data_IF_163274195888
#
_entry.id   IF_163274195888
#
_cell.length_a   1.000
_cell.length_b   1.000
_cell.length_c   1.000
_cell.angle_alpha   90.00
_cell.angle_beta   90.00
_cell.angle_gamma   90.00
#
_symmetry.space_group_name_H-M   'P 1'
#
loop_
_entity.id
_entity.type
_entity.pdbx_description
1 polymer ?
#
# COMPACT_ATOMS: atom_id res chain seq x y z
N UNK A 1 56.94 45.12 38.93
CA UNK A 1 57.78 46.33 38.36
C UNK A 1 57.42 46.42 36.57
N UNK A 2 57.00 47.94 36.13
CA UNK A 2 56.90 47.81 35.27
C UNK A 2 56.44 47.30 34.20
N UNK A 3 55.60 48.23 33.57
CA UNK A 3 54.56 48.23 32.54
C UNK A 3 55.44 48.62 31.05
N UNK A 4 54.52 47.47 29.59
CA UNK A 4 54.66 48.23 28.71
C UNK A 4 52.87 48.11 28.10
N UNK A 5 53.02 49.22 27.75
CA UNK A 5 51.94 49.38 26.66
C UNK A 5 52.36 49.72 25.24
N UNK A 6 51.80 48.81 24.17
CA UNK A 6 52.17 49.01 22.88
C UNK A 6 50.91 49.55 22.15
N UNK A 7 50.62 50.81 21.78
CA UNK A 7 49.71 51.06 20.76
C UNK A 7 49.58 50.49 19.10
N UNK A 8 48.74 50.23 18.26
CA UNK A 8 48.95 49.89 16.55
C UNK A 8 47.83 50.11 16.72
N UNK A 9 47.90 51.10 15.96
CA UNK A 9 47.19 51.96 14.60
C UNK A 9 45.95 51.44 13.83
N UNK A 10 45.03 51.32 13.47
CA UNK A 10 43.68 51.32 12.58
C UNK A 10 44.16 52.00 11.38
N UNK A 11 44.38 51.13 10.50
CA UNK A 11 44.19 51.71 8.69
C UNK A 11 43.35 51.04 8.36
N UNK A 12 42.30 52.22 8.15
CA UNK A 12 41.05 51.66 7.11
C UNK A 12 41.34 51.35 5.55
N UNK A 13 41.09 50.36 5.33
CA UNK A 13 40.91 50.37 3.76
C UNK A 13 39.93 50.11 3.01
N UNK A 14 39.16 51.05 2.45
CA UNK A 14 38.04 51.07 1.96
C UNK A 14 38.42 50.11 0.23
N UNK A 15 37.45 48.67 0.26
CA UNK A 15 37.40 48.14 -0.77
C UNK A 15 36.21 47.93 -1.29
N UNK A 16 35.76 48.09 -2.42
CA UNK A 16 35.03 48.42 -3.30
C UNK A 16 34.62 46.78 -3.80
N UNK A 17 33.17 46.46 -3.22
CA UNK A 17 32.34 45.20 -3.42
C UNK A 17 32.12 45.38 -4.68
N UNK A 18 32.15 44.68 -6.05
CA UNK A 18 31.24 44.64 -7.10
C UNK A 18 30.30 42.87 -6.64
N UNK A 19 29.04 43.64 -6.65
CA UNK A 19 27.84 42.64 -6.12
C UNK A 19 27.97 41.72 -7.32
N UNK A 20 28.10 40.43 -6.96
CA UNK A 20 27.74 38.76 -7.32
C UNK A 20 26.10 38.84 -7.48
N UNK A 21 25.53 39.28 -8.47
CA UNK A 21 24.19 38.87 -8.77
C UNK A 21 24.22 37.09 -8.79
N UNK A 22 23.75 36.56 -7.31
CA UNK A 22 23.07 35.32 -7.09
C UNK A 22 22.13 35.15 -8.00
N UNK A 23 22.15 34.50 -8.95
CA UNK A 23 20.74 34.01 -9.99
C UNK A 23 20.15 32.95 -9.29
N UNK A 24 18.60 32.86 -8.20
CA UNK A 24 18.43 32.44 -7.94
C UNK A 24 17.58 31.74 -9.60
N UNK A 25 17.87 30.07 -9.48
CA UNK A 25 17.34 29.49 -10.42
C UNK A 25 15.99 29.10 -10.01
N UNK A 26 15.06 29.92 -10.17
CA UNK A 26 13.75 29.01 -10.18
C UNK A 26 13.14 28.24 -10.91
N UNK A 27 13.50 27.29 -10.50
CA UNK A 27 12.58 25.85 -11.25
C UNK A 27 11.09 26.25 -11.33
N UNK A 28 10.65 26.67 -12.08
CA UNK A 28 9.38 26.30 -12.72
C UNK A 28 8.84 25.63 -12.47
N UNK A 29 8.34 24.86 -11.48
CA UNK A 29 7.23 23.93 -11.04
C UNK A 29 6.03 24.73 -11.95
N UNK A 30 5.69 24.07 -12.95
CA UNK A 30 4.59 24.42 -13.63
C UNK A 30 2.91 24.04 -12.69
N UNK A 31 2.78 24.86 -12.08
CA UNK A 31 1.45 24.86 -11.18
C UNK A 31 0.14 25.28 -11.61
N UNK A 32 -0.37 23.54 -12.01
CA UNK A 32 -1.16 23.37 -13.07
C UNK A 32 -2.60 24.30 -11.95
N UNK A 33 -3.48 25.60 -12.60
CA UNK A 33 -4.27 26.34 -11.94
C UNK A 33 -4.94 25.45 -11.25
N UNK A 34 -5.10 25.98 -10.41
CA UNK A 34 -6.39 25.03 -9.20
C UNK A 34 -7.64 25.28 -9.88
N UNK A 35 -8.17 25.61 -10.90
CA UNK A 35 -9.39 25.67 -11.56
C UNK A 35 -9.96 24.99 -13.10
N UNK A 36 -9.09 24.58 -13.70
CA UNK A 36 -9.41 23.38 -14.75
C UNK A 36 -10.40 22.50 -14.16
N UNK A 37 -11.52 22.58 -14.78
CA UNK A 37 -12.13 21.38 -14.72
C UNK A 37 -11.86 19.97 -15.25
N UNK A 38 -11.71 18.57 -14.33
CA UNK A 38 -11.27 17.33 -14.86
C UNK A 38 -12.99 16.84 -14.55
N UNK A 39 -13.13 15.76 -16.04
CA UNK A 39 -13.79 15.00 -15.85
C UNK A 39 -13.45 13.68 -16.26
N UNK A 40 -13.64 12.55 -15.77
CA UNK A 40 -13.36 11.34 -15.36
C UNK A 40 -14.54 10.55 -16.29
N UNK A 41 -14.10 9.39 -17.19
CA UNK A 41 -14.70 8.18 -17.78
C UNK A 41 -13.90 7.28 -17.39
N UNK A 42 -14.28 5.90 -17.82
CA UNK A 42 -13.40 4.63 -17.53
C UNK A 42 -13.82 3.88 -19.45
N UNK A 43 -13.07 3.25 -19.91
CA UNK A 43 -12.38 2.18 -21.04
C UNK A 43 -12.61 0.89 -19.89
N UNK A 44 -13.07 0.03 -20.21
CA UNK A 44 -12.74 -1.68 -20.17
C UNK A 44 -11.84 -1.66 -21.47
N UNK A 45 -11.19 -2.15 -20.41
CA UNK A 45 -9.74 -2.56 -21.53
C UNK A 45 -9.82 -4.50 -21.52
N UNK A 46 -10.06 -4.82 -20.50
CA UNK A 46 -9.76 -6.62 -20.41
C UNK A 46 -10.96 -7.00 -19.39
N UNK A 47 -11.03 -8.61 -19.60
CA UNK A 47 -11.94 -9.31 -18.20
C UNK A 47 -11.13 -10.73 -17.92
N UNK A 48 -11.10 -10.50 -16.31
CA UNK A 48 -10.29 -12.04 -16.04
C UNK A 48 -11.44 -12.33 -14.33
N UNK A 49 -11.66 -13.16 -14.65
CA UNK A 49 -12.66 -13.53 -13.55
C UNK A 49 -12.08 -13.74 -11.94
N UNK A 50 -12.94 -12.76 -10.93
CA UNK A 50 -11.99 -12.83 -9.61
C UNK A 50 -10.89 -11.45 -9.67
N UNK A 51 -10.83 -10.79 -10.75
CA UNK A 51 -9.48 -9.51 -10.76
C UNK A 51 -9.80 -8.99 -9.35
N UNK A 52 -8.22 -9.07 -8.71
CA UNK A 52 -7.86 -8.44 -7.85
C UNK A 52 -7.11 -7.58 -7.36
N UNK A 53 -5.90 -7.60 -8.56
CA UNK A 53 -4.95 -6.97 -8.33
C UNK A 53 -4.37 -6.61 -9.84
N UNK A 54 -3.30 -5.30 -9.73
CA UNK A 54 -2.57 -5.15 -11.22
C UNK A 54 -1.74 -4.73 -10.87
N UNK A 55 -0.30 -4.71 -11.48
CA UNK A 55 0.87 -4.91 -10.67
C UNK A 55 2.07 -4.46 -12.18
N UNK A 56 2.60 -3.12 -12.25
CA UNK A 56 3.51 -3.15 -13.35
C UNK A 56 4.98 -3.18 -12.37
N UNK A 57 5.67 -4.23 -13.75
CA UNK A 57 6.88 -4.57 -13.09
C UNK A 57 7.86 -3.20 -13.33
N UNK A 58 7.52 -2.53 -14.64
CA UNK A 58 8.40 -1.71 -14.89
C UNK A 58 7.53 -0.37 -15.90
N UNK A 59 8.22 0.58 -15.56
CA UNK A 59 7.63 1.71 -16.73
C UNK A 59 7.85 1.61 -17.97
N UNK A 60 8.83 0.47 -18.12
CA UNK A 60 9.69 0.67 -19.96
C UNK A 60 8.72 -0.42 -19.95
N UNK A 61 8.18 -1.69 -19.62
CA UNK A 61 7.33 -2.24 -19.97
C UNK A 61 5.74 -1.95 -20.79
N UNK A 62 5.79 -2.09 -21.76
CA UNK A 62 4.15 -2.74 -22.49
C UNK A 62 3.34 -3.20 -22.34
N UNK A 63 3.13 -3.88 -20.89
CA UNK A 63 2.25 -4.96 -20.49
C UNK A 63 2.39 -5.09 -18.78
N UNK A 64 1.43 -5.55 -18.35
CA UNK A 64 1.37 -5.25 -16.46
C UNK A 64 0.77 -6.63 -16.12
N UNK A 65 0.95 -7.15 -15.17
CA UNK A 65 0.49 -8.40 -14.68
C UNK A 65 -0.87 -7.91 -14.10
N UNK A 66 -1.59 -8.91 -13.88
CA UNK A 66 -3.52 -8.79 -13.97
C UNK A 66 -3.62 -10.14 -12.73
N UNK A 67 -3.89 -10.12 -11.65
CA UNK A 67 -3.71 -11.11 -10.56
C UNK A 67 -5.53 -11.44 -10.32
N UNK A 68 -5.43 -12.73 -10.55
CA UNK A 68 -6.70 -13.33 -10.27
C UNK A 68 -7.29 -14.06 -8.90
N UNK A 69 -7.84 -13.46 -7.68
CA UNK A 69 -8.22 -14.57 -6.90
C UNK A 69 -8.53 -15.87 -6.76
N UNK A 70 -8.99 -16.33 -7.73
CA UNK A 70 -8.98 -18.03 -8.02
C UNK A 70 -7.75 -18.53 -7.89
N UNK A 71 -6.27 -18.12 -7.81
CA UNK A 71 -5.22 -18.27 -8.11
C UNK A 71 -4.51 -18.18 -9.64
N UNK A 72 -4.75 -17.63 -10.22
CA UNK A 72 -4.18 -17.31 -11.39
C UNK A 72 -3.43 -15.49 -11.53
N UNK A 73 -2.13 -15.25 -12.48
CA UNK A 73 -1.22 -14.19 -12.55
C UNK A 73 -1.22 -14.20 -14.55
N UNK A 74 -1.55 -13.17 -14.83
CA UNK A 74 -1.36 -13.37 -15.81
C UNK A 74 -0.66 -11.89 -17.04
N UNK A 75 0.10 -12.08 -17.83
CA UNK A 75 0.33 -10.63 -18.31
C UNK A 75 -0.16 -10.31 -19.60
N UNK A 76 -1.07 -9.13 -19.36
CA UNK A 76 -1.89 -8.16 -20.56
C UNK A 76 -1.05 -7.04 -21.16
N UNK A 77 -0.91 -6.46 -22.25
CA UNK A 77 -0.47 -5.59 -22.65
C UNK A 77 -1.23 -4.37 -22.18
N UNK A 78 -0.54 -2.87 -22.28
CA UNK A 78 -1.22 -1.79 -21.72
C UNK A 78 -2.70 -1.77 -22.05
N UNK A 79 -3.32 -2.27 -23.29
CA UNK A 79 -4.36 -1.90 -24.13
C UNK A 79 -5.58 -3.47 -23.61
N UNK A 80 -5.20 -4.36 -22.92
CA UNK A 80 -5.75 -5.27 -22.41
C UNK A 80 -5.64 -6.57 -22.84
N UNK A 81 -4.61 -6.52 -24.04
CA UNK A 81 -4.81 -8.29 -24.89
C UNK A 81 -3.89 -9.07 -23.96
N UNK A 82 -4.39 -10.22 -23.65
CA UNK A 82 -3.76 -11.12 -23.02
C UNK A 82 -2.96 -11.32 -23.78
N UNK A 83 -1.92 -11.88 -23.15
CA UNK A 83 -0.48 -12.16 -23.54
C UNK A 83 -0.52 -14.14 -23.04
N UNK A 84 -0.11 -14.45 -22.05
CA UNK A 84 -0.07 -15.43 -21.19
C UNK A 84 -0.18 -15.63 -19.96
N UNK A 85 -0.78 -16.65 -19.09
CA UNK A 85 -0.89 -17.07 -18.03
C UNK A 85 0.83 -17.45 -17.32
N UNK A 86 1.34 -16.70 -16.93
CA UNK A 86 2.87 -16.92 -15.60
C UNK A 86 2.08 -17.47 -14.48
N UNK A 87 1.51 -17.76 -14.02
CA UNK A 87 1.25 -18.79 -12.36
C UNK A 87 -0.20 -19.40 -12.39
N UNK A 88 -0.03 -20.59 -12.49
CA UNK A 88 -1.45 -20.41 -11.66
C UNK A 88 -1.19 -21.68 -10.18
N UNK A 89 -1.54 -21.24 -9.54
CA UNK A 89 -2.19 -21.83 -8.38
C UNK A 89 -3.21 -22.30 -7.66
N UNK A 90 -4.23 -22.20 -8.57
CA UNK A 90 -5.93 -22.52 -8.20
C UNK A 90 -6.04 -23.99 -8.21
N UNK A 91 -5.16 -24.63 -7.85
CA UNK A 91 -5.26 -25.90 -7.25
C UNK A 91 -5.19 -26.30 -5.69
N UNK A 92 -4.26 -25.09 -5.29
CA UNK A 92 -3.54 -24.34 -4.21
C UNK A 92 -4.40 -23.61 -3.29
N UNK A 93 -5.31 -23.16 -3.62
CA UNK A 93 -5.87 -22.04 -3.38
C UNK A 93 -7.68 -22.17 -3.17
N UNK A 94 -8.76 -21.66 -2.24
CA UNK A 94 -9.97 -22.25 -2.34
C UNK A 94 -11.02 -20.95 -3.64
N UNK A 95 -10.12 -19.55 -3.27
CA UNK A 95 -10.79 -18.73 -4.40
C UNK A 95 -11.78 -17.63 -4.10
N UNK A 96 -12.85 -18.43 -2.50
CA UNK A 96 -13.94 -18.11 -2.28
C UNK A 96 -14.51 -16.85 -1.23
N UNK A 97 -15.07 -15.92 -1.07
CA UNK A 97 -15.34 -14.99 0.17
C UNK A 97 -14.23 -14.44 0.09
N UNK A 98 -13.44 -13.80 0.90
CA UNK A 98 -12.05 -13.19 0.88
C UNK A 98 -10.88 -14.22 0.93
N UNK A 99 -10.74 -15.10 0.46
CA UNK A 99 -9.91 -16.19 0.33
C UNK A 99 -9.59 -16.24 -0.92
N UNK A 100 -8.04 -16.86 -1.42
CA UNK A 100 -7.79 -16.87 -2.62
C UNK A 100 -6.29 -16.01 -2.50
N UNK A 101 -5.89 -15.71 -4.19
CA UNK A 101 -4.93 -15.61 -4.45
C UNK A 101 -4.67 -13.73 -4.50
N UNK A 102 -4.52 -13.41 -3.26
CA UNK A 102 -4.62 -11.70 -2.44
C UNK A 102 -4.10 -10.76 -2.89
N UNK A 103 -2.60 -11.36 -2.80
CA UNK A 103 -1.63 -9.91 -2.79
C UNK A 103 -0.61 -10.59 -4.13
N UNK A 104 0.01 -9.46 -4.89
CA UNK A 104 1.00 -10.10 -5.95
C UNK A 104 2.29 -8.72 -5.54
N UNK A 105 3.68 -8.43 -5.57
CA UNK A 105 4.41 -7.78 -5.05
C UNK A 105 5.91 -7.98 -6.18
N UNK A 106 5.88 -6.88 -6.81
CA UNK A 106 7.46 -7.39 -7.99
C UNK A 106 8.26 -6.76 -7.07
N UNK A 107 9.57 -6.83 -6.63
CA UNK A 107 10.71 -6.12 -6.42
C UNK A 107 12.30 -6.50 -7.46
N UNK A 108 12.09 -4.72 -7.84
CA UNK A 108 13.46 -5.14 -8.78
C UNK A 108 14.75 -4.70 -7.89
N UNK A 109 15.73 -5.52 -7.88
CA UNK A 109 17.19 -5.06 -7.38
C UNK A 109 18.13 -5.36 -9.16
N UNK A 110 19.14 -4.46 -8.91
CA UNK A 110 20.59 -4.41 -9.92
C UNK A 110 20.91 -5.60 -10.44
N UNK A 111 20.79 -6.76 -9.72
CA UNK A 111 21.23 -8.02 -10.29
C UNK A 111 20.09 -9.25 -10.58
N UNK A 112 18.68 -8.50 -9.91
CA UNK A 112 17.72 -9.61 -10.03
C UNK A 112 15.95 -9.14 -10.16
N UNK A 113 15.21 -9.89 -10.52
CA UNK A 113 14.22 -9.04 -10.04
C UNK A 113 13.19 -10.45 -9.17
N UNK A 114 12.82 -10.15 -8.08
CA UNK A 114 11.90 -10.91 -7.54
C UNK A 114 10.04 -10.67 -7.43
N UNK A 115 9.33 -11.52 -7.06
CA UNK A 115 7.85 -11.82 -6.98
C UNK A 115 7.61 -12.29 -5.93
N UNK A 116 6.59 -12.10 -5.00
CA UNK A 116 5.65 -12.51 -3.88
C UNK A 116 4.64 -12.59 -4.30
N UNK A 117 3.89 -13.43 -3.65
CA UNK A 117 2.73 -14.36 -3.45
C UNK A 117 2.08 -13.93 -2.37
N UNK A 118 0.88 -13.71 -1.95
CA UNK A 118 0.35 -13.71 -0.87
C UNK A 118 -0.96 -14.67 -1.35
N UNK A 119 -1.37 -15.92 -1.01
CA UNK A 119 -2.64 -16.64 -0.98
C UNK A 119 -2.71 -17.19 0.16
N UNK A 120 -4.65 -17.76 0.43
CA UNK A 120 -5.10 -18.32 1.13
C UNK A 120 -4.77 -20.28 0.80
N UNK A 121 -4.10 -20.79 1.55
CA UNK A 121 -3.85 -22.17 0.89
C UNK A 121 -5.85 -22.87 1.21
N UNK A 122 -5.72 -24.55 1.37
CA UNK A 122 -6.84 -25.17 1.43
C UNK A 122 -7.10 -25.14 2.79
N UNK A 123 -6.23 -24.96 3.99
CA UNK A 123 -6.74 -25.10 5.06
C UNK A 123 -6.77 -23.42 5.94
N UNK A 124 -6.96 -22.92 4.88
CA UNK A 124 -7.07 -21.23 5.20
C UNK A 124 -6.27 -20.42 5.69
N UNK A 125 -5.36 -20.76 5.83
CA UNK A 125 -4.17 -20.28 6.24
C UNK A 125 -3.63 -19.51 4.72
N UNK A 126 -2.63 -17.95 5.86
CA UNK A 126 -2.26 -17.19 4.83
C UNK A 126 -0.61 -17.68 4.51
N UNK A 127 -0.46 -17.61 3.20
CA UNK A 127 1.08 -17.91 2.72
C UNK A 127 1.76 -17.32 1.94
N UNK A 128 3.20 -16.55 2.70
CA UNK A 128 3.89 -16.03 1.77
C UNK A 128 4.56 -16.55 0.80
N UNK A 129 5.03 -16.83 -0.46
CA UNK A 129 5.84 -16.76 -1.38
C UNK A 129 6.82 -16.23 -1.93
N UNK A 130 7.74 -16.81 -2.46
CA UNK A 130 8.82 -15.78 -3.38
C UNK A 130 8.77 -17.00 -4.59
N UNK A 131 9.07 -16.18 -5.71
CA UNK A 131 9.23 -16.52 -7.43
C UNK A 131 10.18 -15.90 -7.81
N UNK A 132 11.55 -16.46 -8.38
CA UNK A 132 12.06 -15.55 -9.70
C UNK A 132 11.22 -15.00 -10.74
N UNK A 133 12.09 -13.61 -11.11
CA UNK A 133 10.88 -13.32 -12.93
C UNK A 133 12.32 -13.24 -13.58
N UNK A 134 12.21 -13.91 -14.54
CA UNK A 134 12.86 -13.94 -15.94
C UNK A 134 13.33 -12.44 -16.48
N UNK A 135 14.29 -12.09 -16.98
CA UNK A 135 14.59 -10.97 -17.41
C UNK A 135 12.65 -10.70 -18.74
N UNK A 136 12.34 -11.48 -19.39
CA UNK A 136 10.71 -11.42 -20.25
C UNK A 136 10.01 -11.27 -19.19
N UNK A 137 9.69 -11.19 -18.19
CA UNK A 137 8.98 -11.10 -16.87
C UNK A 137 7.83 -12.46 -16.93
N UNK A 138 8.56 -13.27 -17.59
CA UNK A 138 7.95 -14.38 -17.02
C UNK A 138 8.42 -15.37 -15.79
N UNK A 139 7.08 -16.12 -14.62
CA UNK A 139 8.10 -16.20 -13.38
C UNK A 139 8.68 -17.59 -13.56
N UNK A 140 9.79 -17.78 -13.02
CA UNK A 140 9.93 -18.99 -12.67
C UNK A 140 9.81 -20.06 -12.20
N UNK A 141 9.06 -20.90 -12.58
CA UNK A 141 7.88 -22.15 -12.16
C UNK A 141 8.51 -23.31 -12.06
N UNK A 142 10.42 -24.05 -12.00
CA UNK A 142 10.89 -24.61 -11.80
C UNK A 142 10.92 -25.14 -10.39
N UNK A 143 10.58 -24.04 -9.27
CA UNK A 143 10.38 -24.85 -8.00
C UNK A 143 8.61 -24.65 -7.88
N UNK A 144 8.45 -25.78 -6.98
CA UNK A 144 7.00 -25.62 -6.48
C UNK A 144 6.64 -24.50 -5.27
N UNK A 145 6.08 -23.80 -5.55
CA UNK A 145 5.12 -22.62 -4.45
C UNK A 145 5.41 -22.96 -2.59
N UNK A 146 5.09 -24.47 -2.73
CA UNK A 146 5.42 -24.85 -1.75
C UNK A 146 6.88 -24.73 -1.32
N UNK A 147 7.69 -25.27 -1.82
CA UNK A 147 9.21 -24.82 -1.89
C UNK A 147 9.98 -23.57 -1.85
N UNK A 148 8.88 -22.53 -1.92
CA UNK A 148 9.78 -21.23 -1.74
C UNK A 148 8.51 -20.46 -0.99
N UNK A 149 8.14 -21.11 -0.33
CA UNK A 149 6.91 -20.58 0.89
C UNK A 149 7.94 -20.29 2.24
N UNK A 150 7.97 -19.17 2.80
CA UNK A 150 8.84 -18.66 4.32
C UNK A 150 8.04 -18.17 4.95
N UNK A 151 6.48 -17.92 4.70
CA UNK A 151 6.00 -17.29 5.84
C UNK A 151 4.31 -18.26 5.49
N UNK A 152 4.13 -18.65 7.00
CA UNK A 152 2.66 -19.20 7.26
C UNK A 152 2.04 -18.85 8.25
N UNK A 153 0.90 -18.21 8.12
CA UNK A 153 -0.13 -17.72 9.65
C UNK A 153 -1.43 -18.34 9.27
N UNK A 154 -1.28 -18.43 10.28
CA UNK A 154 -2.54 -19.58 10.78
C UNK A 154 -3.64 -18.28 10.61
N UNK A 155 -5.02 -18.92 10.02
CA UNK A 155 -6.47 -18.03 10.11
C UNK A 155 -7.37 -18.62 10.80
N UNK A 156 -7.73 -18.17 11.75
CA UNK A 156 -8.64 -18.67 12.18
C UNK A 156 -10.11 -18.77 12.35
N UNK A 157 -10.75 -17.53 10.95
CA UNK A 157 -11.87 -17.76 10.62
C UNK A 157 -11.48 -17.19 8.56
N UNK A 158 -12.86 -17.18 8.24
CA UNK A 158 -12.68 -17.28 6.54
C UNK A 158 -12.97 -15.82 6.48
N UNK A 159 -12.71 -14.97 7.00
CA UNK A 159 -12.74 -13.01 6.89
C UNK A 159 -11.88 -12.42 7.16
N UNK A 160 -11.42 -11.65 6.86
CA UNK A 160 -10.43 -10.82 7.38
C UNK A 160 -8.90 -11.13 6.76
N UNK A 161 -8.73 -11.59 5.56
CA UNK A 161 -7.65 -12.45 5.30
C UNK A 161 -6.46 -11.30 5.30
N UNK A 162 -7.02 -10.05 4.38
CA UNK A 162 -6.09 -8.92 4.49
C UNK A 162 -5.20 -9.71 2.74
N UNK A 163 -4.10 -9.48 3.14
CA UNK A 163 -3.23 -10.09 1.67
C UNK A 163 -2.55 -9.40 1.21
N UNK A 164 -2.81 -7.99 1.28
CA UNK A 164 -2.16 -7.11 0.32
C UNK A 164 -0.62 -7.52 0.44
N UNK A 165 0.31 -6.53 -0.51
CA UNK A 165 1.61 -6.65 -0.61
C UNK A 165 1.78 -5.80 -1.28
N UNK A 166 3.36 -5.29 -0.59
CA UNK A 166 4.06 -3.81 -1.31
C UNK A 166 5.31 -4.02 -1.17
N UNK A 167 6.25 -4.07 -1.92
CA UNK A 167 7.55 -3.17 -2.12
C UNK A 167 7.96 -1.60 -1.29
N UNK A 168 8.68 -1.76 0.08
CA UNK A 168 8.52 0.35 0.29
C UNK A 168 9.94 0.70 -0.50
N UNK A 169 9.93 1.84 -0.27
CA UNK A 169 10.98 2.37 -0.38
C UNK A 169 12.43 2.14 -0.14
N UNK A 170 12.48 1.62 0.95
CA UNK A 170 13.20 0.65 1.67
C UNK A 170 13.59 -0.74 0.66
N UNK A 171 13.16 -1.05 0.10
CA UNK A 171 13.29 -2.11 -0.68
C UNK A 171 13.10 -3.99 0.29
N UNK A 172 12.30 -3.30 1.01
CA UNK A 172 11.68 -4.43 2.30
C UNK A 172 10.15 -4.90 1.90
N UNK A 173 9.83 -6.25 2.01
CA UNK A 173 8.39 -6.63 1.74
C UNK A 173 7.47 -5.98 3.00
N UNK A 174 6.33 -5.93 2.53
CA UNK A 174 5.21 -5.05 3.65
C UNK A 174 4.33 -6.17 3.15
N UNK A 175 3.04 -6.29 4.35
CA UNK A 175 2.43 -7.29 3.84
C UNK A 175 1.64 -7.07 5.04
N UNK A 176 0.11 -6.71 4.68
CA UNK A 176 -1.38 -6.66 5.24
C UNK A 176 -2.01 -7.95 5.67
N UNK A 177 -1.82 -8.51 6.99
CA UNK A 177 -2.62 -9.11 7.56
C UNK A 177 -4.27 -8.56 8.32
N UNK A 178 -5.49 -9.14 8.23
CA UNK A 178 -6.51 -8.92 8.84
C UNK A 178 -6.20 -9.10 10.39
N UNK A 179 -7.35 -8.82 11.12
CA UNK A 179 -7.25 -9.35 12.48
C UNK A 179 -7.64 -11.00 13.08
N UNK A 180 -7.69 -11.38 11.49
CA UNK A 180 -8.21 -13.00 11.43
C UNK A 180 -9.61 -13.37 11.44
N UNK A 181 -10.33 -11.90 11.55
CA UNK A 181 -12.01 -12.63 10.91
C UNK A 181 -12.80 -12.41 12.06
N UNK A 182 -13.95 -12.96 11.95
CA UNK A 182 -15.06 -12.89 12.90
C UNK A 182 -15.55 -11.40 13.08
N UNK A 183 -16.53 -11.14 13.81
CA UNK A 183 -16.96 -9.34 14.75
C UNK A 183 -16.46 -9.26 15.55
N UNK A 184 -15.96 -8.18 16.08
CA UNK A 184 -15.50 -7.26 16.64
C UNK A 184 -13.78 -7.50 17.34
N UNK A 185 -13.35 -8.11 16.16
CA UNK A 185 -11.91 -8.34 16.95
C UNK A 185 -11.81 -9.58 18.55
N UNK A 186 -12.38 -10.55 18.61
CA UNK A 186 -12.70 -11.48 19.58
C UNK A 186 -11.84 -11.88 20.75
N UNK A 187 -10.53 -11.86 19.81
CA UNK A 187 -9.25 -12.51 20.59
C UNK A 187 -8.29 -11.32 20.67
N UNK A 188 -8.77 -10.03 19.92
CA UNK A 188 -7.49 -8.79 20.41
C UNK A 188 -7.02 -9.17 19.71
N UNK A 189 -6.38 -9.47 18.55
CA UNK A 189 -5.65 -10.02 17.85
C UNK A 189 -5.10 -8.42 17.20
N UNK A 190 -5.69 -7.34 16.90
CA UNK A 190 -5.19 -6.09 16.16
C UNK A 190 -4.27 -5.44 17.02
N UNK A 191 -4.54 -5.67 18.66
CA UNK A 191 -3.43 -5.34 19.53
C UNK A 191 -2.80 -5.99 20.17
N UNK A 192 -2.79 -7.01 20.04
CA UNK A 192 -1.61 -8.58 20.18
C UNK A 192 -0.37 -8.50 19.54
N UNK A 193 0.50 -8.11 20.14
CA UNK A 193 2.00 -8.12 19.68
C UNK A 193 2.76 -9.34 19.43
N UNK A 194 2.16 -10.63 19.95
CA UNK A 194 2.54 -12.08 19.82
C UNK A 194 1.63 -12.39 18.66
N UNK A 195 0.64 -11.92 18.08
CA UNK A 195 -0.01 -12.09 16.58
C UNK A 195 0.49 -11.22 15.53
N UNK A 196 0.43 -12.19 15.00
CA UNK A 196 0.62 -11.70 13.23
C UNK A 196 -0.40 -10.75 12.59
N UNK A 197 -1.83 -10.98 13.50
CA UNK A 197 -2.64 -10.43 12.53
C UNK A 197 -3.44 -9.21 13.39
N UNK A 198 -4.17 -8.62 11.99
CA UNK A 198 -4.69 -7.25 12.33
C UNK A 198 -3.25 -6.24 12.28
N UNK A 199 -2.01 -6.30 11.02
CA UNK A 199 -1.05 -5.91 11.56
C UNK A 199 -0.63 -5.17 9.76
N UNK A 200 0.33 -4.70 9.70
CA UNK A 200 0.96 -4.66 8.40
C UNK A 200 2.64 -5.02 9.24
N UNK A 201 3.24 -5.95 8.55
CA UNK A 201 4.33 -6.57 8.76
C UNK A 201 5.39 -6.16 7.92
N UNK A 202 6.92 -6.31 8.47
CA UNK A 202 7.92 -5.55 7.35
C UNK A 202 9.50 -6.63 7.88
N UNK A 203 9.97 -7.21 6.37
CA UNK A 203 10.73 -7.93 6.26
C UNK A 203 11.71 -7.50 5.17
N UNK A 204 13.20 -8.07 5.44
CA UNK A 204 14.08 -8.26 4.42
C UNK A 204 13.71 -9.58 3.49
N UNK A 205 13.45 -9.38 2.48
CA UNK A 205 13.82 -10.89 2.00
C UNK A 205 14.80 -10.97 0.94
N UNK A 206 15.68 -10.38 1.29
CA UNK A 206 16.94 -10.55 0.68
C UNK A 206 17.93 -12.36 0.99
N UNK A 207 17.72 -12.96 1.67
CA UNK A 207 17.63 -14.56 2.03
C UNK A 207 16.87 -15.27 1.68
N UNK A 208 16.12 -15.04 0.97
CA UNK A 208 14.74 -16.41 0.69
C UNK A 208 15.33 -17.72 -0.36
N UNK A 209 16.85 -17.29 -0.95
CA UNK A 209 16.84 -18.02 -2.12
C UNK A 209 17.90 -18.76 -1.34
N UNK A 210 18.43 -18.64 -0.11
CA UNK A 210 19.24 -19.22 0.47
C UNK A 210 18.50 -20.90 1.55
N UNK A 211 19.32 -21.68 1.47
CA UNK A 211 18.83 -22.63 2.33
C UNK A 211 19.25 -22.46 4.01
N UNK A 212 18.03 -22.41 4.17
CA UNK A 212 17.66 -21.87 5.69
C UNK A 212 16.19 -21.24 5.99
N UNK A 213 16.11 -22.16 7.15
CA UNK A 213 14.92 -22.23 8.01
C UNK A 213 13.85 -21.20 8.10
N UNK A 214 14.34 -19.66 7.28
CA UNK A 214 13.28 -18.71 7.55
C UNK A 214 13.32 -17.73 6.22
N UNK A 215 13.73 -17.90 5.29
CA UNK A 215 13.94 -17.34 3.79
C UNK A 215 13.76 -15.60 4.27
N UNK A 216 13.79 -14.85 5.06
CA UNK A 216 13.61 -13.58 5.26
C UNK A 216 14.36 -13.27 6.46
N UNK A 217 14.76 -12.03 6.46
CA UNK A 217 15.47 -11.30 8.40
C UNK A 217 14.47 -10.24 8.79
N UNK A 218 14.94 -9.97 9.58
CA UNK A 218 14.05 -8.75 10.47
C UNK A 218 15.01 -7.91 10.28
N UNK A 219 14.76 -6.49 9.70
CA UNK A 219 15.31 -4.87 9.70
C UNK A 219 15.27 -4.93 10.60
N UNK A 220 16.15 -4.06 11.53
CA UNK A 220 16.86 -3.77 12.49
C UNK A 220 16.40 -3.01 13.34
N UNK A 221 15.00 -1.78 12.28
CA UNK A 221 14.41 -0.22 12.72
C UNK A 221 13.06 -0.97 12.93
N UNK A 222 13.10 -2.48 12.61
CA UNK A 222 11.03 -2.64 13.06
C UNK A 222 11.42 -2.27 14.55
N UNK A 223 9.69 -1.92 14.45
CA UNK A 223 9.30 -1.11 16.21
C UNK A 223 9.87 -2.59 17.32
N UNK A 224 9.44 -3.70 17.20
CA UNK A 224 9.29 -4.41 17.87
C UNK A 224 10.57 -5.26 17.91
N UNK A 225 11.37 -5.31 17.12
CA UNK A 225 12.66 -6.27 17.34
C UNK A 225 13.09 -6.36 18.61
N UNK A 226 13.58 -5.38 19.21
CA UNK A 226 13.77 -5.14 20.90
C UNK A 226 12.93 -5.62 21.88
N UNK A 227 11.51 -5.78 21.43
CA UNK A 227 10.28 -5.79 22.59
C UNK A 227 10.22 -7.26 22.93
N UNK A 228 10.94 -7.97 23.82
CA UNK A 228 10.76 -9.17 24.63
C UNK A 228 9.12 -9.55 24.56
N UNK A 229 8.99 -11.16 23.75
CA UNK A 229 7.50 -11.83 23.61
C UNK A 229 6.90 -10.60 22.47
N UNK A 230 7.12 -10.11 21.86
CA UNK A 230 6.75 -9.53 20.88
C UNK A 230 7.17 -10.31 18.92
N UNK A 231 6.18 -10.56 17.97
CA UNK A 231 6.50 -10.95 16.99
C UNK A 231 7.41 -9.44 15.94
N UNK A 232 8.78 -9.75 15.84
CA UNK A 232 9.96 -8.87 15.44
C UNK A 232 9.31 -8.11 13.98
N UNK A 233 8.35 -8.96 13.41
CA UNK A 233 8.17 -8.33 11.89
C UNK A 233 7.00 -7.54 11.70
N UNK A 234 6.45 -7.27 12.74
CA UNK A 234 5.52 -6.21 12.94
C UNK A 234 6.36 -4.89 12.87
N UNK A 235 5.60 -3.97 12.17
CA UNK A 235 5.73 -2.71 11.39
C UNK A 235 4.54 -1.71 12.23
N UNK A 236 3.56 -2.26 11.74
CA UNK A 236 2.20 -1.41 12.35
C UNK A 236 1.25 -2.67 12.88
N UNK A 237 0.21 -1.87 13.87
CA UNK A 237 -0.83 -2.43 14.55
C UNK A 237 -1.83 -1.99 14.95
N UNK A 238 -2.66 -2.66 15.18
CA UNK A 238 -4.33 -2.18 15.65
C UNK A 238 -5.05 -2.08 13.82
N UNK A 239 -4.73 -2.95 12.80
CA UNK A 239 -5.54 -2.85 11.84
C UNK A 239 -6.92 -4.12 11.99
N UNK A 240 -7.78 -3.57 10.93
CA UNK A 240 -9.26 -4.52 11.06
C UNK A 240 -8.83 -5.57 9.98
N UNK A 241 -8.80 -5.01 8.67
CA UNK A 241 -8.68 -5.66 7.24
C UNK A 241 -8.14 -4.83 6.19
N UNK A 242 -6.83 -4.53 6.18
CA UNK A 242 -6.19 -3.85 5.53
C UNK A 242 -6.17 -4.30 3.76
N UNK A 243 -7.08 -3.97 3.41
CA UNK A 243 -7.57 -4.94 2.08
C UNK A 243 -6.44 -4.55 0.91
N UNK A 244 -6.11 -3.29 0.88
CA UNK A 244 -5.15 -2.41 0.07
C UNK A 244 -4.38 -1.46 0.57
N UNK A 245 -3.18 -1.39 0.24
CA UNK A 245 -2.24 -0.53 0.55
C UNK A 245 -1.30 -0.14 -0.17
N UNK A 246 -0.66 0.76 -0.75
CA UNK A 246 0.35 1.72 -1.53
C UNK A 246 1.11 2.45 -1.06
N UNK A 247 2.36 2.72 -1.10
CA UNK A 247 3.32 3.50 -0.79
C UNK A 247 3.18 5.14 -2.09
N UNK A 248 3.13 6.62 -1.39
CA UNK A 248 3.56 7.26 -1.95
C UNK A 248 4.71 7.68 -2.74
N UNK A 249 5.07 8.69 -3.46
CA UNK A 249 6.35 9.33 -3.82
C UNK A 249 7.28 9.90 -2.73
N UNK A 250 6.40 10.01 -1.70
CA UNK A 250 7.39 10.60 -0.40
C UNK A 250 7.55 9.57 0.28
N UNK A 251 7.32 8.11 -0.10
CA UNK A 251 7.20 7.18 1.05
C UNK A 251 6.57 6.65 2.06
N UNK A 252 5.07 7.78 1.76
CA UNK A 252 4.76 7.21 3.12
C UNK A 252 3.36 6.04 2.82
N UNK A 253 2.80 5.33 3.00
CA UNK A 253 1.85 4.37 3.35
C UNK A 253 0.62 4.81 3.86
N UNK A 254 0.13 4.85 2.48
CA UNK A 254 -1.70 5.30 2.87
C UNK A 254 -2.32 3.56 2.26
N UNK A 255 -2.83 3.09 3.38
CA UNK A 255 -4.25 2.20 4.20
C UNK A 255 -4.87 2.02 3.90
N UNK A 256 -5.77 1.34 3.06
CA UNK A 256 -7.40 1.34 3.43
C UNK A 256 -7.41 0.43 4.14
N UNK A 257 -8.29 0.38 4.79
CA UNK A 257 -8.82 -0.80 5.95
C UNK A 257 -10.09 -0.71 6.00
N UNK A 258 -10.79 -1.47 6.38
CA UNK A 258 -12.26 -2.18 5.81
C UNK A 258 -12.92 -2.13 7.29
N UNK A 259 -13.66 -1.43 7.57
CA UNK A 259 -14.86 -1.29 9.16
C UNK A 259 -15.03 -2.35 9.23
N UNK A 260 -15.94 -1.52 10.57
CA UNK A 260 -16.83 -3.40 10.71
C UNK A 260 -18.25 -3.31 10.57
N UNK A 261 -18.86 -2.11 11.50
CA UNK A 261 -20.72 -1.40 10.99
C UNK A 261 -20.85 -0.33 10.82
N UNK A 262 -20.05 0.77 10.85
CA UNK A 262 -20.36 1.90 10.59
C UNK A 262 -19.22 2.66 9.93
N UNK A 263 -17.95 2.65 9.84
CA UNK A 263 -17.05 3.43 9.02
C UNK A 263 -15.83 2.93 8.46
N UNK A 264 -15.53 3.19 7.32
CA UNK A 264 -14.51 2.88 6.33
C UNK A 264 -13.59 4.19 6.94
N UNK A 265 -11.81 3.72 6.53
CA UNK A 265 -11.31 4.17 7.06
C UNK A 265 -9.66 4.01 6.04
N UNK A 266 -9.24 5.17 5.61
CA UNK A 266 -7.97 5.24 5.09
C UNK A 266 -7.48 5.91 6.10
N UNK A 267 -6.26 5.56 6.13
CA UNK A 267 -4.68 5.63 7.13
C UNK A 267 -3.72 6.19 5.97
N UNK A 268 -2.84 6.91 7.19
CA UNK A 268 -1.60 7.42 6.41
C UNK A 268 -0.55 6.78 7.61
N UNK A 269 0.63 6.13 7.10
CA UNK A 269 1.65 5.80 7.80
C UNK A 269 2.71 6.59 7.28
N UNK A 270 3.70 7.71 7.95
CA UNK A 270 4.13 8.19 7.38
C UNK A 270 5.70 7.67 6.75
N UNK A 271 6.87 8.18 6.23
CA UNK A 271 8.07 7.30 5.67
C UNK A 271 8.80 7.20 7.36
N UNK A 272 8.85 8.17 7.98
CA UNK A 272 9.48 8.22 9.51
C UNK A 272 9.46 7.01 10.02
N UNK A 273 7.92 6.19 10.06
CA UNK A 273 7.64 4.84 10.30
C UNK A 273 6.83 5.40 12.05
N UNK A 274 7.62 6.24 12.41
CA UNK A 274 7.28 6.71 14.10
C UNK A 274 6.38 8.01 13.99
N UNK A 275 5.65 8.04 15.08
CA UNK A 275 5.02 9.62 15.44
C UNK A 275 5.88 9.46 16.58
N UNK A 276 5.96 10.77 16.67
CA UNK A 276 6.80 11.12 18.11
C UNK A 276 6.28 10.86 19.29
N UNK A 277 6.98 10.22 20.52
CA UNK A 277 6.50 9.31 21.30
C UNK A 277 6.05 8.04 21.11
N UNK A 278 5.63 7.45 20.20
CA UNK A 278 5.40 6.17 19.55
C UNK A 278 6.71 5.19 19.40
N UNK A 279 6.58 4.03 20.01
CA UNK A 279 7.33 2.59 19.60
C UNK A 279 7.02 2.11 18.47
N UNK A 280 5.58 2.38 17.71
CA UNK A 280 5.16 1.69 16.76
C UNK A 280 3.99 2.56 16.01
N UNK A 281 3.57 2.01 14.66
CA UNK A 281 1.93 2.80 14.27
C UNK A 281 0.97 1.96 15.03
N UNK A 282 -0.06 2.82 15.61
CA UNK A 282 -1.03 1.87 15.89
C UNK A 282 -2.37 2.54 15.50
N UNK A 283 -3.09 1.98 14.66
CA UNK A 283 -4.34 2.68 13.89
C UNK A 283 -5.63 1.92 14.38
N UNK A 284 -5.74 1.34 16.02
CA UNK A 284 -6.90 1.95 16.83
C UNK A 284 -7.34 0.53 16.93
N UNK A 285 -7.72 -0.15 15.94
CA UNK A 285 -8.72 -1.32 16.37
C UNK A 285 -8.37 -2.49 17.29
N UNK A 286 -8.92 -2.99 17.73
CA UNK A 286 -10.30 -2.69 17.92
C UNK A 286 -11.17 -1.93 19.05
N UNK A 287 -9.91 -0.76 19.11
CA UNK A 287 -10.45 0.05 20.33
C UNK A 287 -11.46 1.34 19.88
N UNK A 288 -10.82 1.30 18.75
CA UNK A 288 -11.70 2.50 17.52
C UNK A 288 -12.09 1.93 16.53
N UNK A 289 -13.24 2.28 15.97
CA UNK A 289 -13.44 2.25 14.63
C UNK A 289 -14.04 3.49 13.59
N UNK A 290 -12.90 3.68 12.59
CA UNK A 290 -13.05 5.35 12.38
C UNK A 290 -12.32 6.18 13.83
N UNK A 291 -12.65 7.11 13.72
CA UNK A 291 -12.68 7.96 14.68
C UNK A 291 -13.14 7.99 16.34
N UNK A 292 -13.91 6.50 16.13
CA UNK A 292 -15.31 6.56 16.80
C UNK A 292 -14.84 5.65 18.35
N UNK A 293 -15.09 5.08 19.34
CA UNK A 293 -15.18 4.19 20.25
C UNK A 293 -15.88 3.56 20.25
N UNK A 294 -15.11 2.13 19.83
CA UNK A 294 -15.70 0.60 19.55
C UNK A 294 -15.69 -0.41 20.48
N UNK A 295 -14.57 -1.25 20.84
CA UNK A 295 -14.27 -1.83 22.13
C UNK A 295 -14.46 -1.03 23.30
N UNK A 296 -15.01 -0.93 24.58
CA UNK A 296 -14.71 -0.20 25.49
C UNK A 296 -13.67 -0.47 26.57
N UNK A 297 -13.74 -1.86 26.18
CA UNK A 297 -12.23 -2.59 27.41
C UNK A 297 -10.89 -3.16 26.26
N UNK A 298 -10.64 -2.42 25.06
CA UNK A 298 -9.87 -2.57 24.86
C UNK A 298 -8.86 -0.92 24.59
N UNK A 299 -7.89 -1.18 25.04
CA UNK A 299 -6.77 0.13 25.56
C UNK A 299 -6.21 0.01 23.87
N UNK A 300 -6.59 0.78 23.34
CA UNK A 300 -5.29 1.69 21.87
C UNK A 300 -4.29 2.48 22.45
N UNK A 301 -2.97 2.17 22.74
CA UNK A 301 -1.99 3.37 22.93
C UNK A 301 -1.92 4.29 21.84
N UNK A 302 -1.41 5.54 21.96
CA UNK A 302 -1.36 6.15 20.80
C UNK A 302 -1.78 5.97 19.70
N UNK A 303 -3.40 5.90 19.83
CA UNK A 303 -3.56 5.90 18.71
C UNK A 303 -3.73 6.61 17.23
N UNK A 304 -3.46 6.33 16.00
CA UNK A 304 -3.24 7.48 15.50
C UNK A 304 -4.69 6.97 14.52
N UNK A 305 -5.41 8.22 14.40
CA UNK A 305 -7.01 8.71 13.58
C UNK A 305 -6.73 8.50 12.11
N UNK A 306 -7.68 7.90 11.45
CA UNK A 306 -7.15 8.10 10.10
C UNK A 306 -7.51 9.64 9.80
N UNK A 307 -7.19 9.55 8.73
CA UNK A 307 -6.92 10.69 7.56
C UNK A 307 -8.25 10.88 7.34
N UNK A 308 -8.62 10.03 6.49
CA UNK A 308 -10.67 10.03 6.14
C UNK A 308 -11.18 8.81 6.85
N UNK A 309 -12.33 9.47 7.18
CA UNK A 309 -13.83 8.35 7.48
C UNK A 309 -14.40 8.37 6.88
N UNK A 310 -15.33 7.40 5.85
CA UNK A 310 -17.20 7.58 5.65
C UNK A 310 -18.03 6.74 6.03
N UNK A 311 -19.44 6.83 6.46
CA UNK A 311 -20.05 6.36 7.12
C UNK A 311 -20.62 4.86 5.94
N UNK A 312 -21.29 4.22 6.79
CA UNK A 312 -21.94 3.33 5.98
C UNK A 312 -23.14 3.74 5.46
N UNK A 313 -23.29 4.68 4.78
CA UNK A 313 -24.70 5.29 4.77
C UNK A 313 -25.09 5.44 2.87
N UNK A 314 -25.99 5.27 2.63
CA UNK A 314 -25.99 5.60 0.89
C UNK A 314 -26.00 3.81 0.56
N UNK A 315 -25.68 2.91 1.05
CA UNK A 315 -25.71 1.76 0.83
C UNK A 315 -23.84 1.19 0.75
N UNK A 316 -23.01 2.43 1.18
CA UNK A 316 -21.49 2.28 1.30
C UNK A 316 -21.28 1.14 2.45
N UNK A 317 -20.24 0.01 2.37
CA UNK A 317 -19.92 -1.08 3.33
C UNK A 317 -18.62 -1.46 3.60
N UNK A 318 -17.68 -1.22 2.52
CA UNK A 318 -16.42 -1.86 2.29
C UNK A 318 -15.63 -0.63 1.05
N UNK A 319 -14.51 -0.65 2.18
CA UNK A 319 -13.52 0.39 1.15
C UNK A 319 -12.33 -0.75 0.68
N UNK A 320 -12.29 -1.01 -0.89
CA UNK A 320 -11.64 -1.73 -1.88
C UNK A 320 -10.19 -1.20 -2.23
N UNK A 321 -9.83 -0.18 -1.37
CA UNK A 321 -8.24 -0.02 -1.62
C UNK A 321 -8.00 1.40 -2.89
N UNK A 322 -6.87 1.50 -2.86
CA UNK A 322 -6.52 2.70 -3.38
C UNK A 322 -5.02 2.75 -4.13
N UNK A 323 -5.21 3.80 -4.65
CA UNK A 323 -3.95 4.36 -5.21
C UNK A 323 -3.31 5.64 -5.59
N UNK A 324 -2.54 5.83 -5.47
CA UNK A 324 -1.77 7.58 -5.39
C UNK A 324 -1.80 7.73 -6.55
N UNK A 325 -2.31 9.07 -7.00
CA UNK A 325 -1.74 9.96 -8.60
C UNK A 325 -0.80 10.39 -8.98
N UNK A 326 0.19 9.67 -9.44
CA UNK A 326 1.46 10.40 -9.50
C UNK A 326 2.09 11.15 -10.93
N UNK A 327 0.73 11.50 -11.47
CA UNK A 327 0.96 11.99 -13.23
C UNK A 327 -0.57 12.53 -13.28
N UNK A 328 -0.47 14.13 -13.48
CA UNK A 328 -1.54 14.50 -13.49
C UNK A 328 -2.04 14.29 -15.19
N UNK A 329 -1.96 14.04 -16.01
CA UNK A 329 -1.88 14.64 -17.10
C UNK A 329 -3.00 12.69 -17.24
N UNK A 330 -2.46 11.62 -16.62
CA UNK A 330 -3.19 10.24 -17.23
C UNK A 330 -3.95 9.83 -16.08
N UNK A 331 -3.74 10.53 -14.82
CA UNK A 331 -4.56 10.11 -13.54
C UNK A 331 -5.44 11.30 -12.93
N UNK A 332 -5.96 11.91 -13.53
CA UNK A 332 -6.44 12.77 -13.03
C UNK A 332 -5.64 14.17 -11.95
N UNK A 333 -6.13 14.38 -10.52
CA UNK A 333 -5.14 15.00 -9.98
C UNK A 333 -3.91 14.62 -9.23
N UNK A 334 -2.88 14.84 -9.49
CA UNK A 334 -1.38 14.48 -8.80
C UNK A 334 -1.53 14.30 -7.18
N UNK A 335 -1.54 13.91 -6.25
CA UNK A 335 -1.14 13.61 -4.97
C UNK A 335 -2.39 13.33 -4.31
N UNK A 336 -3.46 13.20 -5.17
CA UNK A 336 -4.59 13.11 -4.59
C UNK A 336 -4.53 11.58 -4.57
N UNK A 337 -5.28 10.82 -3.37
CA UNK A 337 -5.25 9.08 -3.28
C UNK A 337 -6.66 9.11 -3.55
N UNK A 338 -6.99 7.74 -4.41
CA UNK A 338 -7.68 7.63 -5.13
C UNK A 338 -8.50 5.96 -4.70
N UNK A 339 -9.54 5.61 -4.10
CA UNK A 339 -9.95 4.81 -3.58
C UNK A 339 -11.68 4.23 -4.18
N UNK A 340 -11.76 2.98 -3.42
CA UNK A 340 -13.52 2.79 -4.21
C UNK A 340 -14.11 2.14 -2.88
N UNK A 341 -15.45 2.27 -3.20
CA UNK A 341 -15.94 1.27 -2.78
C UNK A 341 -16.91 0.33 -3.04
N UNK A 342 -16.84 -0.61 -2.21
CA UNK A 342 -17.42 -2.35 -2.85
C UNK A 342 -18.40 -2.41 -3.07
N UNK A 343 -19.28 -1.72 -2.28
CA UNK A 343 -21.10 -1.69 -2.25
C UNK A 343 -22.11 -1.21 -3.26
N UNK A 344 -21.13 0.46 -3.20
CA UNK A 344 -21.87 1.89 -4.58
C UNK A 344 -20.88 1.17 -5.38
N UNK A 345 -19.42 0.91 -5.71
CA UNK A 345 -18.92 1.39 -6.90
C UNK A 345 -18.60 2.45 -6.94
N UNK A 346 -18.57 3.36 -5.87
CA UNK A 346 -18.47 4.63 -6.36
C UNK A 346 -16.87 4.69 -6.37
N UNK A 347 -16.10 5.72 -6.99
CA UNK A 347 -14.70 6.02 -6.65
C UNK A 347 -14.66 7.39 -6.28
N UNK A 348 -13.75 7.22 -5.10
CA UNK A 348 -13.72 8.88 -4.45
C UNK A 348 -12.32 9.15 -4.30
N UNK A 349 -12.31 10.56 -4.67
CA UNK A 349 -10.45 10.90 -4.80
C UNK A 349 -10.57 12.22 -3.32
N UNK A 350 -9.31 11.42 -2.67
CA UNK A 350 -8.80 13.05 -1.12
C UNK A 350 -7.43 13.50 -1.68
N UNK A 351 -7.45 14.55 -1.02
CA UNK A 351 -5.83 15.39 -1.05
C UNK A 351 -5.73 15.73 0.97
N UNK A 352 -4.77 15.16 1.22
CA UNK A 352 -5.08 15.72 2.92
C UNK A 352 -3.45 16.52 3.06
N UNK A 353 -3.27 17.12 3.82
CA UNK A 353 -2.68 18.14 4.37
C UNK A 353 -1.07 16.99 4.97
N UNK A 354 -1.46 16.38 5.45
CA UNK A 354 -0.80 15.27 6.24
C UNK A 354 -1.14 15.00 7.67
N UNK A 355 -2.31 16.07 8.03
CA UNK A 355 -2.49 15.76 9.64
C UNK A 355 -5.02 15.31 9.02
N UNK A 356 -5.47 15.88 7.85
CA UNK A 356 -6.69 15.99 7.65
C UNK A 356 -6.92 16.15 6.21
N UNK A 357 -8.12 15.59 5.98
CA UNK A 357 -8.26 15.73 4.28
C UNK A 357 -8.78 17.20 4.53
N UNK A 358 -8.44 18.03 3.31
CA UNK A 358 -8.65 19.40 2.81
C UNK A 358 -9.54 19.20 1.57
N UNK A 359 -9.65 17.87 0.52
CA UNK A 359 -10.22 17.86 -0.31
C UNK A 359 -10.96 16.86 -1.01
N UNK A 360 -11.91 16.54 -1.00
CA UNK A 360 -12.90 15.20 -1.52
C UNK A 360 -13.66 15.63 -2.70
N UNK A 361 -13.55 14.62 -4.04
CA UNK A 361 -14.33 14.26 -5.17
C UNK A 361 -14.69 13.21 -5.37
N UNK A 362 -15.84 12.98 -5.88
CA UNK A 362 -16.33 11.67 -6.42
C UNK A 362 -16.08 11.49 -7.89
N UNK A 363 -15.27 10.71 -7.94
CA UNK A 363 -14.68 10.78 -9.78
C UNK A 363 -15.27 10.11 -10.12
N UNK A 364 -15.80 8.58 -9.70
CA UNK A 364 -16.76 7.72 -10.62
C UNK A 364 -18.12 7.25 -9.76
N UNK A 365 -19.40 6.94 -10.33
CA UNK A 365 -19.89 6.06 -9.39
C UNK A 365 -20.29 5.12 -10.57
N UNK A 366 -21.50 3.79 -9.57
CA UNK A 366 -22.02 2.84 -10.26
C UNK A 366 -21.46 1.47 -11.33
N UNK A 367 -19.92 1.87 -10.71
CA UNK A 367 -18.65 0.66 -11.28
C UNK A 367 -19.47 -0.69 -11.15
N UNK A 368 -20.02 -0.90 -10.13
CA UNK A 368 -20.30 -2.27 -9.62
C UNK A 368 -19.31 -2.71 -8.69
N UNK A 369 -19.14 -3.86 -8.40
CA UNK A 369 -18.43 -4.24 -6.69
C UNK A 369 -17.02 -3.82 -7.04
N UNK A 370 -16.25 -3.01 -6.78
CA UNK A 370 -14.69 -2.72 -6.97
C UNK A 370 -13.83 -3.25 -5.78
N UNK A 371 -13.22 -3.91 -6.37
CA UNK A 371 -12.33 -5.00 -5.91
C UNK A 371 -10.84 -4.19 -5.62
N UNK A 372 -10.65 -3.62 -6.46
CA UNK A 372 -9.46 -2.60 -6.22
C UNK A 372 -9.07 -1.64 -6.98
N UNK A 373 -8.07 -0.60 -6.72
CA UNK A 373 -7.72 0.86 -7.74
C UNK A 373 -6.03 0.65 -7.55
N UNK A 374 -6.16 0.72 -8.75
CA UNK A 374 -4.49 0.85 -9.22
C UNK A 374 -4.05 1.63 -10.26
N UNK A 375 -2.39 1.88 -9.78
CA UNK A 375 -1.66 3.00 -10.79
C UNK A 375 -0.37 2.28 -11.31
N UNK A 376 -0.11 2.33 -12.86
CA UNK A 376 0.87 2.40 -12.88
C UNK A 376 1.51 3.74 -13.49
N UNK A 377 2.60 3.25 -14.30
CA UNK A 377 3.48 5.11 -14.28
C UNK A 377 2.46 6.02 -15.48
N UNK A 378 1.63 5.27 -16.05
CA UNK A 378 0.60 5.57 -17.22
C UNK A 378 -0.69 5.99 -17.23
N UNK A 379 -0.73 4.95 -15.83
CA UNK A 379 -2.09 5.35 -15.94
C UNK A 379 -2.70 4.89 -14.41
N UNK A 380 -4.18 5.29 -14.28
CA UNK A 380 -4.97 4.54 -13.26
C UNK A 380 -6.21 3.63 -13.55
N UNK A 381 -6.28 2.46 -13.04
CA UNK A 381 -7.35 1.23 -13.35
C UNK A 381 -8.16 0.86 -12.17
N UNK A 382 -9.27 0.84 -12.12
CA UNK A 382 -10.43 0.17 -11.30
C UNK A 382 -10.91 -1.27 -11.89
N UNK A 383 -10.72 -2.12 -10.93
CA UNK A 383 -10.57 -3.39 -11.14
C UNK A 383 -12.33 -4.06 -10.23
N UNK A 384 -13.45 -4.39 -11.04
CA UNK A 384 -14.43 -5.14 -10.55
C UNK A 384 -14.45 -6.57 -10.68
N UNK A 385 -15.12 -7.20 -9.39
CA UNK A 385 -15.39 -8.30 -8.91
C UNK A 385 -16.61 -9.15 -10.37
N UNK A 386 -17.14 -8.33 -11.33
CA UNK A 386 -17.63 -8.92 -12.38
C UNK A 386 -16.07 -9.18 -13.14
N UNK A 387 -14.97 -9.14 -12.66
CA UNK A 387 -13.71 -9.27 -13.42
C UNK A 387 -13.15 -7.98 -14.84
N UNK A 388 -14.09 -7.41 -14.76
CA UNK A 388 -13.34 -6.02 -15.46
C UNK A 388 -12.42 -5.49 -15.22
N UNK A 389 -11.33 -5.13 -16.13
CA UNK A 389 -10.46 -3.73 -15.84
C UNK A 389 -10.80 -2.85 -16.70
N UNK A 390 -10.93 -1.66 -15.94
CA UNK A 390 -11.20 -0.43 -16.41
C UNK A 390 -10.46 0.80 -16.02
N UNK A 391 -9.95 1.24 -17.34
CA UNK A 391 -8.83 2.38 -17.59
C UNK A 391 -9.89 3.68 -17.39
N UNK A 392 -9.33 4.64 -16.13
CA UNK A 392 -9.67 5.91 -15.91
C UNK A 392 -9.42 6.53 -17.33
N UNK A 393 -10.05 7.24 -17.76
CA UNK A 393 -9.62 8.03 -18.93
C UNK A 393 -10.28 9.38 -18.21
N UNK A 394 -8.93 10.65 -18.06
CA UNK A 394 -8.96 11.77 -17.60
C UNK A 394 -9.27 13.11 -18.57
N UNK A 395 -10.18 13.54 -18.58
CA UNK A 395 -10.31 14.83 -19.54
C UNK A 395 -10.24 16.22 -19.29
N UNK A 396 -9.28 16.86 -19.43
CA UNK A 396 -9.45 18.69 -18.89
C UNK A 396 -10.11 19.34 -19.78
N UNK A 397 -11.03 20.44 -19.10
CA UNK A 397 -11.45 21.91 -20.05
C UNK A 397 -10.96 22.93 -19.64
#
# INVERSE_FOLDING_TARGET
MRRLALFLSVAVLAACSQGAEVQTSTSSTSSVAPNASVSYSTRVIGKLEGVVDLVERSADDNWFYVVSQKGTIERWTRDGQRMDTVLDISAMTTGEGERGLLGFAIRRLPSKTDAFINYTNKDGDTVIAWIAVNEDGTLDNSRSITGTTFLTIEQPYANHNGGALAIGPDNYLYIGTGDGGSSNDPERRAQDTTSLLGKILRIDPNNIDGVGNEGYTIPSDNPYVNIAGARPEIWAIGLRNPWRFTFDSFGNLWIADVGQNKWEEVNIAPKSGLVEGSISLNFGWSAYEGTHRFNSDVIAQNAIMPIHQYPHDDGACSISGGAVATNTTAMGRAGWFYFGDYCTGDVTAILTNGESTVGTEKVLSDMGNITAIRSTNSAMYVLTQKGEVHQLIVTRN
#
